data_IF_882118629997
#
_entry.id   IF_882118629997
#
_cell.length_a   1.000
_cell.length_b   1.000
_cell.length_c   1.000
_cell.angle_alpha   90.00
_cell.angle_beta   90.00
_cell.angle_gamma   90.00
#
_symmetry.space_group_name_H-M   'P 1'
#
loop_
_entity.id
_entity.type
_entity.pdbx_description
1 polymer ?
#
# COMPACT_ATOMS: atom_id res chain seq x y z
N UNK A 1 -13.08 28.27 16.39
CA UNK A 1 -11.82 27.35 16.54
C UNK A 1 -10.95 26.85 15.02
N UNK A 2 -9.78 26.81 15.80
CA UNK A 2 -8.91 26.78 14.54
C UNK A 2 -9.20 25.84 13.58
N UNK A 3 -9.52 25.74 12.36
CA UNK A 3 -9.90 24.91 11.27
C UNK A 3 -8.92 23.69 10.77
N UNK A 4 -7.25 23.70 11.41
CA UNK A 4 -6.06 22.75 12.17
C UNK A 4 -6.88 21.66 12.76
N UNK A 5 -7.71 22.33 14.18
CA UNK A 5 -7.36 21.37 15.33
C UNK A 5 -8.66 20.53 14.71
N UNK A 6 -9.61 21.01 13.69
CA UNK A 6 -11.12 20.50 13.17
C UNK A 6 -10.31 19.31 12.62
N UNK A 7 -9.51 19.46 11.53
CA UNK A 7 -8.74 18.49 10.47
C UNK A 7 -8.29 17.56 11.22
N UNK A 8 -7.91 17.95 11.92
CA UNK A 8 -6.62 16.47 13.12
C UNK A 8 -7.90 15.87 13.61
N UNK A 9 -8.95 16.83 14.54
CA UNK A 9 -9.58 15.51 14.90
C UNK A 9 -10.81 14.79 13.85
N UNK A 10 -10.53 15.56 13.08
CA UNK A 10 -10.97 14.30 11.51
C UNK A 10 -10.13 13.13 11.21
N UNK A 11 -8.93 13.64 11.48
CA UNK A 11 -8.18 12.31 10.95
C UNK A 11 -8.03 11.45 12.04
N UNK A 12 -7.94 11.48 13.19
CA UNK A 12 -8.11 10.56 14.79
C UNK A 12 -9.27 10.13 14.62
N UNK A 13 -10.60 10.61 14.11
CA UNK A 13 -11.81 10.05 14.04
C UNK A 13 -11.29 8.78 13.22
N UNK A 14 -11.10 9.29 11.79
CA UNK A 14 -11.29 8.12 10.71
C UNK A 14 -9.79 7.08 11.12
N UNK A 15 -9.20 7.40 11.83
CA UNK A 15 -8.10 6.61 11.84
C UNK A 15 -8.02 5.28 12.90
N UNK A 16 -9.55 6.08 14.65
CA UNK A 16 -9.84 4.70 14.53
C UNK A 16 -11.16 4.29 14.38
N UNK A 17 -11.38 4.34 13.21
CA UNK A 17 -12.36 3.53 12.62
C UNK A 17 -13.54 4.63 13.04
N UNK A 18 -14.30 5.45 13.67
CA UNK A 18 -15.26 6.21 14.01
C UNK A 18 -15.75 7.37 13.02
N UNK A 19 -15.88 6.44 11.65
CA UNK A 19 -16.82 7.31 10.20
C UNK A 19 -17.42 8.29 10.97
N UNK A 20 -18.51 7.81 11.55
CA UNK A 20 -19.63 8.96 12.05
C UNK A 20 -19.27 9.96 12.96
N UNK A 21 -18.55 10.20 13.91
CA UNK A 21 -17.50 11.39 14.51
C UNK A 21 -16.81 11.89 13.50
N UNK A 22 -16.20 11.21 12.74
CA UNK A 22 -15.53 11.89 11.60
C UNK A 22 -16.12 12.67 10.54
N UNK A 23 -17.47 12.46 10.43
CA UNK A 23 -18.62 13.06 9.56
C UNK A 23 -19.26 14.61 10.27
N UNK A 24 -19.44 13.93 11.35
CA UNK A 24 -20.02 14.77 12.29
C UNK A 24 -18.97 16.50 12.58
N UNK A 25 -17.95 16.07 12.64
CA UNK A 25 -16.66 17.04 12.34
C UNK A 25 -16.69 17.62 11.05
N UNK A 26 -16.31 17.25 10.37
CA UNK A 26 -16.54 17.82 8.82
C UNK A 26 -17.80 18.57 8.29
N UNK A 27 -19.30 18.28 8.88
CA UNK A 27 -20.49 18.65 8.91
C UNK A 27 -20.20 20.10 9.95
N UNK A 28 -19.79 19.97 10.71
CA UNK A 28 -19.73 21.28 11.37
C UNK A 28 -19.01 22.04 10.82
N UNK A 29 -17.67 21.56 10.49
CA UNK A 29 -16.45 22.53 9.54
C UNK A 29 -16.84 23.29 8.41
N UNK A 30 -17.74 22.34 7.20
CA UNK A 30 -18.49 22.82 6.52
C UNK A 30 -19.34 24.47 7.13
N UNK A 31 -20.11 23.93 7.56
CA UNK A 31 -21.38 24.47 8.24
C UNK A 31 -20.40 26.14 8.60
N UNK A 32 -19.40 26.35 9.42
CA UNK A 32 -18.54 27.11 9.84
C UNK A 32 -17.64 28.12 8.29
N UNK A 33 -17.41 27.42 7.72
CA UNK A 33 -16.68 27.66 6.20
C UNK A 33 -17.61 28.40 5.35
N UNK A 34 -18.98 27.83 5.29
CA UNK A 34 -19.88 28.42 4.53
C UNK A 34 -20.67 30.16 5.40
N UNK A 35 -20.08 30.21 6.62
CA UNK A 35 -20.48 31.48 7.12
C UNK A 35 -19.33 32.17 7.68
N UNK A 36 -17.82 31.67 6.81
CA UNK A 36 -16.44 32.15 7.09
C UNK A 36 -16.80 33.65 6.10
N UNK A 37 -16.53 34.80 6.51
CA UNK A 37 -16.23 35.42 5.29
C UNK A 37 -14.61 35.87 5.63
N UNK A 38 -14.16 35.58 4.45
CA UNK A 38 -12.23 35.53 4.60
C UNK A 38 -11.78 35.63 3.43
N UNK A 39 -10.71 36.78 3.28
CA UNK A 39 -9.61 37.44 2.43
C UNK A 39 -8.75 36.45 2.25
N UNK A 40 -8.55 34.98 2.44
CA UNK A 40 -8.06 33.85 2.23
C UNK A 40 -8.39 33.55 1.08
N UNK A 41 -7.48 33.71 -0.09
CA UNK A 41 -7.71 33.45 -1.12
C UNK A 41 -7.97 31.80 -1.95
N UNK A 42 -7.31 31.14 -1.08
CA UNK A 42 -8.01 29.62 -1.20
C UNK A 42 -9.06 29.28 -0.53
N UNK A 43 -10.14 29.73 0.13
CA UNK A 43 -10.85 29.43 0.78
C UNK A 43 -12.09 28.55 0.18
N UNK A 44 -12.56 28.76 -1.10
CA UNK A 44 -13.22 28.16 -1.87
C UNK A 44 -12.64 26.53 -2.20
N UNK A 45 -11.23 27.36 -2.28
CA UNK A 45 -10.85 25.42 -2.80
C UNK A 45 -10.74 24.71 -0.88
N UNK A 46 -10.66 25.10 -0.48
CA UNK A 46 -10.90 24.25 0.87
C UNK A 46 -12.39 24.03 0.84
N UNK A 47 -13.22 24.59 0.55
CA UNK A 47 -14.63 24.50 1.17
C UNK A 47 -14.95 23.09 0.13
N UNK A 48 -14.24 23.21 -1.47
CA UNK A 48 -14.53 22.22 -2.39
C UNK A 48 -13.48 21.13 -1.95
N UNK A 49 -13.05 20.80 -1.47
CA UNK A 49 -12.01 19.97 -0.84
C UNK A 49 -12.71 19.20 0.20
N UNK A 50 -12.93 19.92 1.49
CA UNK A 50 -14.09 19.51 2.45
C UNK A 50 -15.10 18.73 2.00
N UNK A 51 -15.93 19.46 1.23
CA UNK A 51 -17.29 18.46 0.40
C UNK A 51 -17.16 17.53 -0.25
N UNK A 52 -15.92 17.46 -0.92
CA UNK A 52 -15.53 16.26 -1.52
C UNK A 52 -15.05 15.06 -0.75
N UNK A 53 -13.70 15.48 0.24
CA UNK A 53 -13.59 14.48 1.35
C UNK A 53 -15.27 14.14 2.44
N UNK A 54 -16.40 14.97 2.42
CA UNK A 54 -17.27 14.31 3.10
C UNK A 54 -18.24 13.30 1.59
N UNK A 55 -18.43 13.65 0.78
CA UNK A 55 -19.02 12.97 -0.16
C UNK A 55 -18.05 11.27 -0.73
N UNK A 56 -16.61 11.29 -0.40
CA UNK A 56 -15.88 10.32 -0.10
C UNK A 56 -16.26 9.61 0.95
N UNK A 57 -15.76 9.77 1.90
CA UNK A 57 -16.20 9.43 3.07
C UNK A 57 -17.45 8.44 3.44
N UNK A 58 -18.40 9.15 3.43
CA UNK A 58 -20.09 9.23 3.02
C UNK A 58 -20.03 7.61 2.16
N UNK A 59 -19.47 7.97 0.70
CA UNK A 59 -19.45 6.63 -0.34
C UNK A 59 -19.08 5.64 0.32
N UNK A 60 -17.69 5.67 0.99
CA UNK A 60 -16.56 4.77 1.51
C UNK A 60 -17.29 4.29 2.68
N UNK A 61 -17.84 4.71 3.12
CA UNK A 61 -17.83 4.25 4.79
C UNK A 61 -17.94 2.73 5.20
N UNK A 62 -18.38 1.53 4.59
CA UNK A 62 -18.54 0.06 4.38
C UNK A 62 -16.78 -0.54 4.43
N UNK A 63 -16.19 0.22 3.31
CA UNK A 63 -15.06 0.12 3.08
C UNK A 63 -13.88 0.85 4.14
N UNK A 64 -14.28 1.76 4.72
CA UNK A 64 -13.18 2.22 5.75
C UNK A 64 -12.91 1.15 6.97
N UNK A 65 -10.73 1.12 6.73
CA UNK A 65 -10.55 0.38 7.48
C UNK A 65 -9.98 1.21 8.64
N UNK A 66 -10.38 0.55 9.97
CA UNK A 66 -10.33 0.93 11.22
C UNK A 66 -8.42 1.02 11.53
N UNK A 67 -7.45 1.40 11.57
CA UNK A 67 -6.22 1.36 11.28
C UNK A 67 -5.38 1.50 12.48
N UNK A 68 -6.33 2.10 13.86
CA UNK A 68 -6.31 2.26 14.55
C UNK A 68 -6.17 0.64 15.84
N UNK A 69 -7.58 -0.31 15.31
CA UNK A 69 -7.41 -1.33 15.19
C UNK A 69 -6.23 -2.73 14.68
N UNK A 70 -6.43 -2.37 13.64
CA UNK A 70 -5.09 -2.96 12.49
C UNK A 70 -3.68 -3.02 13.28
N UNK A 71 -3.52 -1.65 14.35
CA UNK A 71 -2.27 -1.27 14.64
C UNK A 71 -2.37 -2.15 15.87
N UNK A 72 -3.33 -2.24 16.94
CA UNK A 72 -3.01 -2.70 17.81
C UNK A 72 -2.96 -4.09 17.95
N UNK A 73 -3.74 -4.82 16.81
CA UNK A 73 -3.54 -6.09 16.43
C UNK A 73 -2.25 -6.88 15.83
N UNK A 74 -1.43 -6.06 15.35
CA UNK A 74 0.12 -6.13 14.91
C UNK A 74 0.27 -6.05 13.38
N UNK A 75 -1.25 -5.63 12.63
CA UNK A 75 -1.46 -5.85 11.80
C UNK A 75 -1.09 -4.94 10.63
N UNK A 76 -0.75 -5.52 9.12
CA UNK A 76 0.02 -4.26 8.40
C UNK A 76 -1.02 -3.13 8.08
N UNK A 77 -0.57 -2.27 8.30
CA UNK A 77 -1.68 -0.57 8.11
C UNK A 77 -0.76 -0.09 6.83
N UNK A 78 0.23 -0.34 6.28
CA UNK A 78 0.66 0.85 4.96
C UNK A 78 0.84 -0.40 4.15
N UNK A 79 0.86 -0.47 2.52
CA UNK A 79 1.64 -1.14 2.03
C UNK A 79 2.68 0.09 1.18
N UNK A 80 2.70 1.14 1.50
CA UNK A 80 3.59 2.46 1.13
C UNK A 80 4.77 2.22 0.63
N UNK A 81 5.84 1.55 2.10
CA UNK A 81 7.27 1.29 1.48
C UNK A 81 7.37 -0.09 0.59
N UNK A 82 6.32 -0.98 0.80
CA UNK A 82 6.02 -1.88 -0.80
C UNK A 82 5.98 -1.47 -2.24
N UNK A 83 4.90 0.15 -2.18
CA UNK A 83 4.42 0.66 -3.43
C UNK A 83 5.74 1.45 -4.02
N UNK A 84 5.93 2.28 -2.82
CA UNK A 84 7.49 3.17 -3.23
C UNK A 84 8.66 2.51 -4.12
N UNK A 85 8.81 0.90 -3.28
CA UNK A 85 9.55 0.06 -3.86
C UNK A 85 9.44 -0.16 -5.17
N UNK A 86 8.28 -0.86 -5.35
CA UNK A 86 7.51 -0.95 -7.22
C UNK A 86 7.68 0.31 -8.07
N UNK A 87 7.47 1.39 -7.33
CA UNK A 87 7.71 2.25 -8.25
C UNK A 87 9.44 2.91 -8.86
N UNK A 88 9.64 2.78 -7.70
CA UNK A 88 11.55 3.13 -8.07
C UNK A 88 11.62 1.83 -9.44
N UNK A 89 11.37 0.42 -8.56
CA UNK A 89 11.55 -0.19 -9.92
C UNK A 89 11.00 -0.34 -11.17
N UNK A 90 9.69 0.00 -11.07
CA UNK A 90 9.46 0.06 -12.46
C UNK A 90 9.52 1.78 -13.31
N UNK A 91 10.33 2.78 -12.45
CA UNK A 91 10.64 4.13 -13.06
C UNK A 91 12.22 3.81 -13.68
N UNK A 92 12.84 2.92 -12.93
CA UNK A 92 14.25 2.41 -13.61
C UNK A 92 13.90 1.72 -14.72
N UNK A 93 13.35 1.04 -14.53
CA UNK A 93 13.24 -0.37 -15.89
C UNK A 93 12.44 -0.41 -16.99
N UNK A 94 11.37 0.69 -16.74
CA UNK A 94 10.12 0.83 -18.09
C UNK A 94 9.95 2.17 -18.40
N UNK A 95 10.38 3.35 -17.24
CA UNK A 95 10.72 4.53 -17.58
C UNK A 95 11.19 5.31 -18.38
N UNK A 96 11.19 5.87 -20.12
CA UNK A 96 12.34 6.55 -20.04
C UNK A 96 13.28 5.70 -21.36
N UNK A 97 14.45 6.32 -22.17
CA UNK A 97 15.49 5.56 -22.90
C UNK A 97 16.56 5.55 -21.95
N UNK A 98 15.90 4.88 -20.90
CA UNK A 98 17.13 4.06 -20.28
C UNK A 98 17.93 2.48 -20.73
N UNK A 99 18.74 2.66 -20.41
CA UNK A 99 19.86 1.40 -21.30
C UNK A 99 19.25 0.22 -20.23
N UNK A 100 19.24 -0.77 -20.84
CA UNK A 100 18.32 -1.89 -19.59
C UNK A 100 17.01 -1.56 -19.34
N UNK A 101 16.35 -1.66 -20.58
CA UNK A 101 14.75 -1.77 -20.16
C UNK A 101 14.64 -2.95 -19.84
N UNK A 102 13.25 -3.77 -19.50
CA UNK A 102 13.10 -5.17 -19.47
C UNK A 102 11.80 -4.77 -20.14
N UNK A 103 11.34 -5.61 -20.93
CA UNK A 103 10.21 -6.68 -21.90
C UNK A 103 9.69 -6.87 -20.80
N UNK A 104 7.98 -6.77 -20.95
CA UNK A 104 7.12 -7.38 -20.06
C UNK A 104 7.45 -8.89 -19.59
N UNK A 105 7.78 -9.56 -20.87
CA UNK A 105 7.77 -10.82 -20.20
C UNK A 105 9.19 -11.25 -19.19
N UNK A 106 10.16 -10.24 -19.99
CA UNK A 106 11.55 -10.50 -18.73
C UNK A 106 10.89 -10.32 -17.95
N UNK A 107 10.16 -9.21 -17.14
CA UNK A 107 9.91 -8.69 -16.07
C UNK A 107 8.60 -9.50 -15.60
N UNK A 108 8.13 -10.37 -15.87
CA UNK A 108 6.87 -11.08 -15.69
C UNK A 108 8.02 -12.36 -14.75
N UNK A 109 8.68 -13.02 -15.74
CA UNK A 109 10.00 -14.16 -15.65
C UNK A 109 10.87 -13.73 -14.32
N UNK A 110 10.88 -12.48 -14.19
CA UNK A 110 11.79 -12.31 -13.38
C UNK A 110 11.00 -12.08 -11.97
N UNK A 111 9.85 -12.03 -12.13
CA UNK A 111 8.77 -11.16 -10.89
C UNK A 111 8.91 -13.24 -10.56
N UNK A 112 8.50 -14.06 -11.09
CA UNK A 112 8.02 -15.34 -10.72
C UNK A 112 9.07 -16.26 -10.37
N UNK A 113 10.82 -15.78 -10.42
CA UNK A 113 11.78 -16.35 -10.61
C UNK A 113 12.08 -15.80 -8.66
N UNK A 114 11.37 -14.20 -8.76
CA UNK A 114 11.84 -14.02 -7.50
C UNK A 114 10.85 -14.49 -6.60
N UNK A 115 9.19 -14.41 -6.62
CA UNK A 115 8.70 -15.38 -5.91
C UNK A 115 8.86 -16.88 -5.70
N UNK A 116 9.29 -17.34 -6.33
CA UNK A 116 9.76 -18.96 -6.23
C UNK A 116 11.37 -18.64 -5.83
N UNK A 117 11.88 -17.68 -5.54
CA UNK A 117 13.14 -18.10 -4.52
C UNK A 117 12.94 -17.41 -3.18
N UNK A 118 11.82 -16.37 -2.57
CA UNK A 118 11.17 -16.03 -1.59
C UNK A 118 10.36 -17.35 -0.93
N UNK A 119 9.94 -17.89 -1.59
CA UNK A 119 8.54 -19.11 -1.33
C UNK A 119 9.77 -20.06 -1.08
N UNK A 120 10.76 -20.39 -1.17
CA UNK A 120 11.59 -21.51 -0.87
C UNK A 120 11.62 -22.69 -2.37
N UNK A 121 10.78 -22.28 -3.51
CA UNK A 121 10.21 -23.35 -4.24
C UNK A 121 11.41 -23.09 -5.68
N UNK A 122 12.11 -22.24 -5.60
CA UNK A 122 13.02 -22.02 -6.79
C UNK A 122 13.92 -23.50 -6.97
N UNK A 123 14.54 -24.00 -6.02
CA UNK A 123 15.18 -25.35 -6.32
C UNK A 123 14.60 -26.32 -6.90
N UNK A 124 13.39 -26.73 -6.24
CA UNK A 124 12.60 -28.16 -6.69
C UNK A 124 11.86 -27.46 -8.11
N UNK A 125 12.05 -26.55 -8.57
CA UNK A 125 10.94 -25.99 -10.35
C UNK A 125 12.62 -26.44 -10.93
N UNK A 126 13.70 -25.80 -10.29
CA UNK A 126 15.28 -25.98 -11.52
C UNK A 126 15.22 -27.86 -11.36
N UNK A 127 15.26 -28.49 -10.54
CA UNK A 127 15.52 -30.01 -10.40
C UNK A 127 14.28 -30.96 -11.03
N UNK A 128 12.77 -30.45 -11.34
CA UNK A 128 12.12 -30.42 -12.06
C UNK A 128 12.42 -30.00 -13.55
N UNK A 129 13.18 -28.95 -14.02
CA UNK A 129 12.72 -29.26 -15.13
C UNK A 129 14.25 -29.58 -15.81
N UNK A 130 15.24 -29.66 -14.88
CA UNK A 130 16.79 -30.51 -15.33
C UNK A 130 16.92 -31.38 -14.19
N UNK A 131 16.26 -32.87 -14.09
CA UNK A 131 16.37 -33.60 -13.55
C UNK A 131 17.95 -34.06 -13.05
N UNK A 132 19.06 -33.79 -14.01
CA UNK A 132 20.29 -33.75 -14.01
C UNK A 132 21.22 -32.86 -12.40
N UNK A 133 20.15 -31.71 -11.78
CA UNK A 133 20.45 -31.03 -11.04
C UNK A 133 20.16 -31.71 -9.57
N UNK A 134 19.29 -32.32 -9.45
CA UNK A 134 18.77 -33.60 -8.23
C UNK A 134 20.40 -33.51 -7.71
N UNK A 135 21.11 -33.42 -7.02
CA UNK A 135 22.27 -34.21 -6.44
C UNK A 135 22.13 -35.31 -5.71
N UNK A 136 22.92 -36.54 -6.26
CA UNK A 136 22.98 -37.22 -5.73
C UNK A 136 23.82 -37.97 -4.18
N UNK A 137 24.06 -36.32 -3.40
CA UNK A 137 24.46 -36.28 -1.95
C UNK A 137 24.13 -37.35 -1.03
N UNK A 138 22.75 -37.99 -1.30
CA UNK A 138 22.27 -39.36 -0.40
C UNK A 138 22.71 -40.93 -0.60
N UNK A 139 23.41 -40.94 -2.10
CA UNK A 139 24.07 -41.87 -2.27
C UNK A 139 25.69 -42.30 -1.67
N UNK A 140 26.27 -40.95 -1.60
CA UNK A 140 27.74 -41.65 -0.59
C UNK A 140 27.75 -41.59 0.57
N UNK A 141 26.45 -41.05 1.28
CA UNK A 141 26.64 -41.02 2.79
C UNK A 141 26.40 -42.59 2.85
N UNK A 142 25.22 -43.65 2.27
CA UNK A 142 25.05 -45.02 2.68
C UNK A 142 26.60 -45.92 1.85
N UNK A 143 27.44 -45.10 1.23
CA UNK A 143 28.65 -46.36 0.55
C UNK A 143 29.84 -45.88 1.81
N UNK A 144 30.00 -44.89 2.42
CA UNK A 144 30.96 -44.73 3.63
C UNK A 144 30.96 -45.28 5.01
N UNK A 145 29.62 -46.04 4.73
CA UNK A 145 29.21 -46.82 6.27
C UNK A 145 28.85 -48.36 6.11
N UNK A 146 29.78 -48.55 5.21
CA UNK A 146 29.98 -49.96 4.99
C UNK A 146 31.40 -50.99 4.86
#
# INVERSE_FOLDING_TARGET
MAALDELRRIKWFLWQGSTHRASEVIDNLLLDLEALDSRYPNLRKFRTAMRESQAYIASYEASLINYGERYRSGERISSAFVEATVNAVVSKRFAKKQQMQWSRRGAHLLLQTRIRTLDGSLRAAFEHWYPGMMNDNNRDQSRAAA
#
